data_IF_193318868033
#
_entry.id   IF_193318868033
#
_cell.length_a   1.000
_cell.length_b   1.000
_cell.length_c   1.000
_cell.angle_alpha   90.00
_cell.angle_beta   90.00
_cell.angle_gamma   90.00
#
_symmetry.space_group_name_H-M   'P 1'
#
loop_
_entity.id
_entity.type
_entity.pdbx_description
1 polymer ?
#
# COMPACT_ATOMS: atom_id res chain seq x y z
N UNK A 1 12.46 1.10 10.57
CA UNK A 1 11.17 0.96 9.91
C UNK A 1 10.84 -0.18 10.08
N UNK A 2 9.02 -0.46 9.96
CA UNK A 2 7.76 -1.00 10.31
C UNK A 2 7.69 -1.92 9.55
N UNK A 3 7.09 -3.09 9.85
CA UNK A 3 6.34 -4.19 8.71
C UNK A 3 5.41 -3.62 9.33
N UNK A 4 4.37 -3.60 7.73
CA UNK A 4 2.91 -3.92 7.27
C UNK A 4 2.42 -4.99 7.04
N UNK A 5 1.47 -5.07 7.89
CA UNK A 5 0.90 -6.77 8.25
C UNK A 5 -0.11 -6.64 7.00
N UNK A 6 -0.38 -7.38 6.06
CA UNK A 6 -1.59 -7.95 5.26
C UNK A 6 -1.84 -9.42 5.20
N UNK A 7 -3.54 -9.27 4.84
CA UNK A 7 -4.03 -10.37 5.08
C UNK A 7 -5.18 -10.82 3.61
N UNK A 8 -5.56 -11.46 3.45
CA UNK A 8 -6.63 -12.14 2.49
C UNK A 8 -7.73 -12.54 2.67
N UNK A 9 -8.91 -11.81 2.58
CA UNK A 9 -10.27 -11.71 2.66
C UNK A 9 -11.06 -12.01 1.76
N UNK A 10 -12.29 -12.38 1.31
CA UNK A 10 -13.20 -11.74 0.37
C UNK A 10 -13.59 -10.48 0.76
N UNK A 11 -14.32 -10.10 -0.20
CA UNK A 11 -15.26 -9.37 0.32
C UNK A 11 -16.13 -9.54 1.37
N UNK A 12 -16.96 -10.80 1.66
CA UNK A 12 -17.97 -10.73 2.39
C UNK A 12 -17.64 -10.75 3.60
N UNK A 13 -15.98 -11.64 3.64
CA UNK A 13 -15.26 -11.73 5.10
C UNK A 13 -15.10 -10.70 5.45
N UNK A 14 -14.69 -9.44 4.41
CA UNK A 14 -14.02 -8.07 5.27
C UNK A 14 -15.20 -7.32 6.14
N UNK A 15 -16.29 -7.16 5.22
CA UNK A 15 -17.66 -6.99 5.58
C UNK A 15 -18.04 -7.70 7.09
N UNK A 16 -18.45 -8.47 7.04
CA UNK A 16 -18.59 -8.98 8.47
C UNK A 16 -17.43 -8.47 9.50
N UNK A 17 -15.97 -8.67 9.09
CA UNK A 17 -15.48 -7.90 10.27
C UNK A 17 -15.32 -6.59 10.63
N UNK A 18 -15.73 -6.04 10.03
CA UNK A 18 -15.78 -4.76 9.80
C UNK A 18 -16.84 -4.09 10.58
N UNK A 19 -18.57 -5.37 10.33
CA UNK A 19 -19.75 -4.79 11.20
C UNK A 19 -19.38 -5.38 12.53
N UNK A 20 -18.53 -6.28 12.73
CA UNK A 20 -18.35 -7.40 14.15
C UNK A 20 -17.51 -6.08 14.71
N UNK A 21 -16.62 -5.50 14.25
CA UNK A 21 -15.83 -4.27 15.24
C UNK A 21 -16.49 -3.21 15.42
N UNK A 22 -17.41 -2.64 14.60
CA UNK A 22 -18.38 -1.50 14.93
C UNK A 22 -19.67 -2.21 15.84
N UNK A 23 -19.98 -3.53 16.12
CA UNK A 23 -20.89 -3.75 17.10
C UNK A 23 -20.31 -4.32 18.36
N UNK A 24 -18.49 -4.21 18.56
CA UNK A 24 -17.66 -4.49 19.57
C UNK A 24 -17.97 -5.75 20.21
N UNK A 25 -18.18 -6.98 18.89
CA UNK A 25 -18.31 -8.14 19.15
C UNK A 25 -16.59 -9.00 18.96
N UNK A 26 -16.13 -8.21 18.02
CA UNK A 26 -14.39 -8.28 17.54
C UNK A 26 -13.73 -7.01 18.17
N UNK A 27 -12.75 -7.01 18.15
CA UNK A 27 -12.15 -6.24 18.81
C UNK A 27 -10.11 -6.61 18.03
N UNK A 28 -9.66 -5.54 17.16
CA UNK A 28 -8.53 -5.77 16.68
C UNK A 28 -7.67 -6.39 17.42
N UNK A 29 -6.64 -6.92 17.11
CA UNK A 29 -5.23 -6.98 17.88
C UNK A 29 -4.00 -6.19 17.43
N UNK A 30 -3.44 -6.35 18.25
CA UNK A 30 -2.08 -5.19 17.49
C UNK A 30 -1.26 -6.66 16.57
N UNK A 31 -1.26 -8.02 16.83
CA UNK A 31 -0.72 -8.87 15.43
C UNK A 31 -1.61 -8.59 14.35
N UNK A 32 -3.08 -8.49 14.32
CA UNK A 32 -3.73 -8.33 12.84
C UNK A 32 -3.56 -7.59 11.57
N UNK A 33 -3.23 -8.43 10.92
CA UNK A 33 -3.53 -7.19 9.44
C UNK A 33 -3.98 -5.97 9.57
N UNK A 34 -3.52 -5.29 9.24
CA UNK A 34 -4.45 -3.87 9.11
C UNK A 34 -4.75 -3.48 7.42
N UNK A 35 -4.44 -4.39 6.66
CA UNK A 35 -4.77 -4.60 5.29
C UNK A 35 -5.10 -5.55 4.67
N UNK A 36 -6.50 -5.71 3.83
CA UNK A 36 -6.62 -6.82 3.35
C UNK A 36 -6.85 -6.81 1.78
N UNK A 37 -6.35 -7.77 1.28
CA UNK A 37 -6.52 -8.05 -0.83
C UNK A 37 -8.12 -9.21 -0.51
N UNK A 38 -8.26 -8.72 -1.46
CA UNK A 38 -9.31 -10.15 -1.59
C UNK A 38 -9.02 -11.02 -2.65
N UNK A 39 -7.70 -11.17 -2.84
CA UNK A 39 -7.16 -12.22 -3.73
C UNK A 39 -5.54 -11.95 -3.47
N UNK A 40 -5.18 -13.35 -3.45
CA UNK A 40 -3.22 -13.26 -3.91
C UNK A 40 -2.85 -12.78 -5.38
N UNK A 41 -3.39 -12.93 -6.35
CA UNK A 41 -3.80 -12.12 -7.80
C UNK A 41 -4.15 -10.56 -7.37
N UNK A 42 -4.65 -10.03 -6.74
CA UNK A 42 -4.32 -8.77 -6.30
C UNK A 42 -3.68 -8.23 -5.78
N UNK A 43 -3.09 -8.81 -4.98
CA UNK A 43 -2.03 -8.78 -4.43
C UNK A 43 -0.83 -8.58 -4.89
N UNK A 44 -0.45 -9.79 -5.63
CA UNK A 44 0.74 -9.90 -6.39
C UNK A 44 0.76 -8.65 -7.33
N UNK A 45 -0.09 -8.54 -8.16
CA UNK A 45 -0.51 -7.08 -9.03
C UNK A 45 0.29 -6.22 -8.43
N UNK A 46 -0.33 -5.41 -7.57
CA UNK A 46 0.05 -4.64 -6.72
C UNK A 46 1.00 -4.75 -6.65
N UNK A 47 1.84 -5.57 -5.89
CA UNK A 47 3.44 -5.41 -5.47
C UNK A 47 4.13 -6.48 -6.53
N UNK A 48 4.24 -5.93 -8.00
CA UNK A 48 4.65 -6.62 -9.01
C UNK A 48 6.14 -6.34 -8.45
N UNK A 49 6.95 -7.42 -9.32
CA UNK A 49 8.33 -7.02 -9.57
C UNK A 49 8.61 -5.26 -9.73
N UNK A 50 7.82 -4.84 -10.63
CA UNK A 50 8.29 -3.30 -11.38
C UNK A 50 7.95 -2.61 -10.28
N UNK A 51 6.57 -2.76 -9.35
CA UNK A 51 6.46 -1.80 -8.21
C UNK A 51 7.10 -1.83 -7.03
N UNK A 52 7.58 -3.20 -6.75
CA UNK A 52 8.25 -3.28 -5.42
C UNK A 52 9.88 -2.37 -5.88
N UNK A 53 10.20 -2.49 -7.27
CA UNK A 53 11.29 -1.81 -7.41
C UNK A 53 10.98 -0.20 -7.28
N UNK A 54 9.94 -0.07 -7.56
CA UNK A 54 9.55 1.70 -7.53
C UNK A 54 9.18 1.38 -6.52
N UNK A 55 8.80 1.07 -5.44
CA UNK A 55 9.08 1.22 -3.92
C UNK A 55 10.47 1.43 -3.69
N UNK A 56 11.20 0.37 -4.23
CA UNK A 56 12.88 0.48 -3.53
C UNK A 56 13.13 2.13 -3.81
N UNK A 57 12.95 2.38 -4.82
CA UNK A 57 13.52 3.69 -5.49
C UNK A 57 13.00 5.00 -4.60
N UNK A 58 12.42 5.06 -4.34
CA UNK A 58 11.78 5.71 -3.18
C UNK A 58 12.25 5.87 -2.30
N UNK A 59 12.41 4.95 -1.85
CA UNK A 59 13.25 4.67 -0.13
C UNK A 59 14.92 5.21 -0.45
N UNK A 60 15.57 5.02 -2.05
CA UNK A 60 16.69 5.00 -1.78
C UNK A 60 17.64 6.31 -2.31
N UNK A 61 15.88 7.25 -2.85
CA UNK A 61 16.47 8.77 -3.75
C UNK A 61 15.45 9.51 -2.87
N UNK A 62 14.48 9.15 -2.09
CA UNK A 62 13.86 10.46 -1.22
C UNK A 62 13.29 11.67 -2.61
N UNK A 63 12.36 11.25 -3.66
CA UNK A 63 12.20 11.98 -4.30
C UNK A 63 11.29 12.99 -3.94
N UNK A 64 11.54 14.92 -4.32
CA UNK A 64 10.53 15.70 -3.94
C UNK A 64 9.65 15.57 -4.37
N UNK A 65 9.47 14.82 -5.52
CA UNK A 65 7.78 14.76 -6.46
C UNK A 65 7.75 13.90 -7.74
N UNK A 66 6.68 13.80 -7.49
CA UNK A 66 6.39 13.12 -8.80
C UNK A 66 6.79 12.83 -10.02
N UNK A 67 7.42 14.49 -10.50
CA UNK A 67 8.16 14.56 -11.70
C UNK A 67 9.50 14.36 -11.78
N UNK A 68 9.79 14.62 -10.67
CA UNK A 68 11.59 13.69 -10.30
C UNK A 68 11.45 12.19 -10.28
N UNK A 69 11.21 11.63 -9.53
CA UNK A 69 10.51 10.00 -9.57
C UNK A 69 10.13 10.00 -11.34
N UNK A 70 9.45 10.64 -11.93
CA UNK A 70 9.29 10.06 -13.57
C UNK A 70 10.37 10.08 -14.30
N UNK A 71 11.37 11.30 -14.11
CA UNK A 71 12.50 11.22 -14.62
C UNK A 71 13.38 10.06 -14.62
N UNK A 72 13.35 9.35 -13.12
CA UNK A 72 14.87 8.35 -12.72
C UNK A 72 13.98 7.13 -13.17
N UNK A 73 12.64 6.95 -13.33
CA UNK A 73 11.89 5.34 -13.46
C UNK A 73 11.38 5.77 -15.14
N UNK A 74 11.34 6.37 -15.78
CA UNK A 74 11.22 6.43 -17.18
C UNK A 74 9.57 6.10 -17.17
N UNK A 75 8.91 6.09 -15.97
CA UNK A 75 7.30 5.99 -16.28
C UNK A 75 6.65 7.74 -16.04
N UNK A 76 5.83 7.98 -16.64
CA UNK A 76 4.77 8.96 -17.06
C UNK A 76 4.04 9.45 -15.78
N UNK A 77 4.44 11.01 -15.33
CA UNK A 77 3.80 11.38 -14.03
C UNK A 77 2.25 10.56 -14.05
N UNK A 78 1.38 10.62 -14.88
CA UNK A 78 0.25 9.98 -14.84
C UNK A 78 0.24 8.69 -14.16
N UNK A 79 0.90 7.89 -15.03
CA UNK A 79 1.12 6.30 -14.49
C UNK A 79 1.22 6.27 -12.98
N UNK A 80 2.83 7.44 -12.35
CA UNK A 80 3.11 7.31 -11.47
C UNK A 80 1.67 8.08 -10.81
N UNK A 81 1.23 8.68 -10.68
CA UNK A 81 -0.01 9.39 -9.48
C UNK A 81 -0.66 8.54 -9.45
N UNK A 82 -1.30 7.56 -10.58
CA UNK A 82 -2.79 6.40 -10.88
C UNK A 82 -1.91 5.31 -9.35
N UNK A 83 -0.31 4.38 -9.99
CA UNK A 83 -0.49 3.82 -9.16
C UNK A 83 0.02 3.67 -8.19
N UNK A 84 0.47 5.41 -7.64
CA UNK A 84 0.86 5.41 -6.02
C UNK A 84 -0.71 5.82 -5.15
N UNK A 85 -1.35 6.74 -6.16
CA UNK A 85 -2.87 6.94 -4.75
C UNK A 85 -3.25 5.06 -5.25
N UNK A 86 -2.78 4.13 -5.62
CA UNK A 86 -3.44 3.19 -5.40
C UNK A 86 -2.66 2.26 -4.12
N UNK A 87 -1.56 2.32 -3.99
CA UNK A 87 -0.67 2.22 -3.19
C UNK A 87 -1.15 2.75 -1.87
N UNK A 88 -1.49 4.20 -1.49
CA UNK A 88 -2.05 5.05 -0.41
C UNK A 88 -2.94 4.31 0.03
N UNK A 89 -3.98 3.61 -1.23
CA UNK A 89 -5.32 3.14 -0.28
C UNK A 89 -4.83 1.68 0.41
N UNK A 90 -4.00 1.55 0.44
CA UNK A 90 -3.81 0.32 0.89
C UNK A 90 -2.64 0.47 1.94
N UNK A 91 -2.43 1.75 2.01
CA UNK A 91 -1.04 2.31 3.19
C UNK A 91 0.25 1.83 3.17
N UNK A 92 0.71 1.35 1.79
CA UNK A 92 2.43 1.47 1.67
C UNK A 92 3.04 2.62 1.20
N UNK A 93 2.00 3.66 0.38
CA UNK A 93 2.87 4.94 0.51
C UNK A 93 1.80 5.81 1.08
N UNK A 94 2.54 6.70 1.17
CA UNK A 94 2.48 8.30 1.72
C UNK A 94 2.46 9.16 1.00
N UNK A 95 1.22 10.00 0.45
CA UNK A 95 1.53 10.87 -0.45
C UNK A 95 1.00 12.36 0.19
N UNK A 96 2.56 13.39 0.19
CA UNK A 96 2.25 13.92 0.98
C UNK A 96 2.32 15.63 -0.09
N UNK A 97 1.14 16.41 0.32
CA UNK A 97 1.37 17.63 -0.34
C UNK A 97 1.91 18.67 -0.22
N UNK A 98 2.58 19.32 -1.26
CA UNK A 98 3.79 20.36 -0.99
C UNK A 98 3.28 21.56 -2.09
N UNK A 99 3.94 22.45 -2.41
CA UNK A 99 3.65 23.52 -2.63
C UNK A 99 3.37 23.17 -3.86
N UNK A 100 2.31 24.52 -4.92
CA UNK A 100 1.67 24.02 -5.78
C UNK A 100 1.04 22.72 -6.13
N UNK A 101 0.28 22.18 -5.12
CA UNK A 101 0.39 21.03 -5.35
C UNK A 101 0.98 19.36 -5.67
N UNK A 102 2.05 19.67 -5.57
CA UNK A 102 3.23 18.99 -6.46
C UNK A 102 2.90 18.04 -4.66
N UNK A 103 3.18 16.35 -5.31
CA UNK A 103 3.20 15.34 -4.69
C UNK A 103 4.08 15.04 -4.20
N UNK A 104 4.93 14.38 -2.96
CA UNK A 104 6.24 13.93 -2.23
C UNK A 104 5.72 12.59 -2.23
N UNK A 105 6.47 11.65 -2.42
CA UNK A 105 6.02 9.91 -2.01
C UNK A 105 7.26 9.92 -1.24
N UNK A 106 6.47 8.87 0.19
CA UNK A 106 7.27 8.71 1.23
C UNK A 106 6.67 7.07 1.74
N UNK A 107 7.36 5.85 1.60
CA UNK A 107 7.27 4.89 2.34
C UNK A 107 7.71 4.30 3.48
N UNK A 108 6.44 4.38 4.26
CA UNK A 108 6.53 3.91 5.89
C UNK A 108 7.08 2.91 6.27
N UNK A 109 6.87 1.89 5.50
CA UNK A 109 7.33 0.44 5.65
C UNK A 109 8.49 -0.52 5.27
N UNK A 110 9.31 -1.04 5.43
CA UNK A 110 10.25 -1.80 4.95
C UNK A 110 10.12 -3.08 4.11
N UNK A 111 9.24 -3.45 4.88
CA UNK A 111 8.50 -4.96 4.46
C UNK A 111 7.54 -4.59 4.54
N UNK A 112 6.58 -6.03 3.55
CA UNK A 112 5.37 -6.47 3.88
C UNK A 112 4.98 -8.15 4.08
N UNK A 113 4.44 -8.38 5.22
CA UNK A 113 4.27 -9.67 5.75
C UNK A 113 2.53 -9.90 5.56
N UNK A 114 2.37 -11.07 4.16
CA UNK A 114 1.57 -11.87 3.86
C UNK A 114 0.96 -12.92 4.35
N UNK A 115 -0.01 -12.62 5.44
CA UNK A 115 -0.80 -13.68 5.84
C UNK A 115 -1.79 -14.21 5.07
N UNK A 116 -1.98 -15.34 5.02
CA UNK A 116 -2.65 -16.41 3.98
C UNK A 116 -3.41 -17.76 4.88
N UNK A 117 -4.56 -17.81 5.08
CA UNK A 117 -4.70 -19.20 5.38
C UNK A 117 -5.18 -20.00 4.47
N UNK A 118 -4.86 -21.47 4.98
CA UNK A 118 -5.23 -22.39 4.01
C UNK A 118 -6.17 -22.91 4.23
N UNK A 119 -7.01 -22.94 5.43
CA UNK A 119 -7.75 -23.88 5.86
C UNK A 119 -9.20 -23.10 6.40
#
# INVERSE_FOLDING_TARGET
MKTLKVGLASYEDMKARTMAIAKGELRPKPGDPKVWFTSPESFAKLLSNRNRALLAQIVDTNPASLNELASTTGRTPGNLSRTLKMMERYGLVRLHKGERGKLRPEVPYRDVQLEMRLS
#
